data_IF_386563615112
#
_entry.id   IF_386563615112
#
_cell.length_a   1.000
_cell.length_b   1.000
_cell.length_c   1.000
_cell.angle_alpha   90.00
_cell.angle_beta   90.00
_cell.angle_gamma   90.00
#
_symmetry.space_group_name_H-M   'P 1'
#
loop_
_entity.id
_entity.type
_entity.pdbx_description
1 polymer ?
#
# COMPACT_ATOMS: atom_id res chain seq x y z
N UNK A 1 -21.94 -3.80 18.58
CA UNK A 1 -20.65 -3.83 17.41
C UNK A 1 -19.74 -2.94 17.89
N UNK A 2 -18.51 -3.82 18.37
CA UNK A 2 -17.40 -3.58 18.84
C UNK A 2 -16.88 -2.63 17.34
N UNK A 3 -16.15 -1.31 17.52
CA UNK A 3 -16.00 -0.64 16.35
C UNK A 3 -14.37 -1.75 15.93
N UNK A 4 -14.48 -1.99 14.75
CA UNK A 4 -13.15 -2.51 13.97
C UNK A 4 -12.37 -1.30 14.37
N UNK A 5 -11.36 -1.55 15.13
CA UNK A 5 -10.20 -0.67 15.95
C UNK A 5 -9.68 -0.60 14.17
N UNK A 6 -9.66 -0.20 12.92
CA UNK A 6 -9.16 0.25 12.02
C UNK A 6 -7.37 -0.38 11.90
N UNK A 7 -7.55 -1.66 11.91
CA UNK A 7 -5.83 -2.47 11.87
C UNK A 7 -5.16 -1.30 11.57
N UNK A 8 -3.77 -0.55 11.54
CA UNK A 8 -3.21 0.07 10.69
C UNK A 8 -2.83 -0.27 9.64
N UNK A 9 -2.85 -1.89 9.14
CA UNK A 9 -2.43 -2.77 8.10
C UNK A 9 -3.36 -2.19 6.93
N UNK A 10 -4.82 -2.12 7.68
CA UNK A 10 -6.00 -1.65 6.72
C UNK A 10 -5.61 -0.48 5.78
N UNK A 11 -5.73 0.61 6.96
CA UNK A 11 -5.19 1.85 6.41
C UNK A 11 -4.17 2.20 5.57
N UNK A 12 -2.57 1.63 5.58
CA UNK A 12 -1.98 1.21 4.18
C UNK A 12 -2.43 0.31 3.22
N UNK A 13 -2.97 -0.39 3.20
CA UNK A 13 -3.41 -1.26 2.45
C UNK A 13 -4.26 0.03 1.81
N UNK A 14 -5.13 0.70 2.30
CA UNK A 14 -6.15 1.39 1.06
C UNK A 14 -5.40 2.45 0.89
N UNK A 15 -4.91 2.91 1.64
CA UNK A 15 -3.31 4.39 1.00
C UNK A 15 -2.87 4.01 -0.34
N UNK A 16 -2.44 2.36 -0.56
CA UNK A 16 -1.93 1.91 -2.18
C UNK A 16 -2.72 1.90 -2.95
N UNK A 17 -3.93 1.17 -2.29
CA UNK A 17 -5.23 1.07 -3.65
C UNK A 17 -5.64 2.20 -3.86
N UNK A 18 -5.51 3.15 -3.41
CA UNK A 18 -6.82 4.36 -3.57
C UNK A 18 -5.33 5.25 -4.96
N UNK A 19 -4.32 4.63 -5.01
CA UNK A 19 -3.58 5.25 -5.85
C UNK A 19 -3.52 5.39 -7.36
N UNK A 20 -4.48 5.82 -7.96
CA UNK A 20 -4.70 6.09 -9.19
C UNK A 20 -3.64 5.96 -10.37
N UNK A 21 -2.69 6.43 -9.78
CA UNK A 21 -1.44 7.05 -10.37
C UNK A 21 0.19 5.99 -10.21
N UNK A 22 0.54 5.64 -10.79
CA UNK A 22 1.96 4.98 -10.44
C UNK A 22 2.77 5.50 -8.86
N UNK A 23 2.71 5.16 -8.00
CA UNK A 23 3.52 5.47 -7.20
C UNK A 23 4.80 4.63 -6.67
N UNK A 24 5.86 5.54 -6.02
CA UNK A 24 7.05 5.51 -5.21
C UNK A 24 6.65 4.52 -3.86
N UNK A 25 7.31 3.85 -2.72
CA UNK A 25 7.45 3.67 -1.94
C UNK A 25 7.38 4.48 -0.99
N UNK A 26 8.41 5.30 -1.28
CA UNK A 26 8.72 6.98 -0.58
C UNK A 26 7.23 7.65 -0.52
N UNK A 27 6.44 8.15 -1.68
CA UNK A 27 5.29 8.50 -1.71
C UNK A 27 4.47 7.95 -0.69
N UNK A 28 4.47 6.57 -0.69
CA UNK A 28 3.43 5.99 0.58
C UNK A 28 3.77 6.18 1.94
N UNK A 29 5.39 6.01 2.29
CA UNK A 29 6.22 6.30 3.01
C UNK A 29 5.74 7.66 3.94
N UNK A 30 5.54 9.10 2.62
CA UNK A 30 5.03 10.27 3.61
C UNK A 30 3.84 10.29 3.44
N UNK A 31 3.12 9.30 3.28
CA UNK A 31 1.48 9.58 3.72
C UNK A 31 1.52 8.90 4.75
N UNK A 32 2.04 7.66 5.21
CA UNK A 32 1.95 6.37 6.34
C UNK A 32 2.49 7.74 7.26
N UNK A 33 3.30 8.60 7.87
CA UNK A 33 4.16 9.25 8.17
C UNK A 33 3.00 10.34 8.54
N UNK A 34 2.56 11.22 8.06
CA UNK A 34 1.02 12.31 7.54
C UNK A 34 0.34 11.66 8.64
N UNK A 35 -0.18 10.48 8.13
CA UNK A 35 -1.52 9.90 8.86
C UNK A 35 -0.98 9.30 10.38
N UNK A 36 -0.15 9.33 10.48
CA UNK A 36 0.92 8.65 12.05
C UNK A 36 0.47 7.10 12.66
N UNK A 37 0.35 6.22 10.97
CA UNK A 37 0.02 5.04 11.18
C UNK A 37 1.19 4.06 12.29
N UNK A 38 2.33 4.30 12.11
CA UNK A 38 2.96 4.19 13.78
C UNK A 38 3.54 2.62 12.70
N UNK A 39 3.91 3.02 11.26
CA UNK A 39 5.04 1.40 10.85
C UNK A 39 6.22 2.38 10.20
N UNK A 40 7.27 1.60 10.99
CA UNK A 40 8.57 1.39 10.13
C UNK A 40 8.71 1.13 8.87
N UNK A 41 9.44 2.39 7.84
CA UNK A 41 10.23 1.92 6.86
C UNK A 41 9.88 0.84 5.83
N UNK A 42 10.75 0.01 7.32
CA UNK A 42 10.69 -1.76 6.48
C UNK A 42 9.43 -2.38 6.83
N UNK A 43 8.48 -1.83 7.17
CA UNK A 43 7.47 -2.71 7.49
C UNK A 43 6.64 -2.01 6.16
N UNK A 44 6.41 -0.93 6.12
CA UNK A 44 5.86 -0.27 4.63
C UNK A 44 6.41 -1.25 3.43
N UNK A 45 7.51 -1.23 3.16
CA UNK A 45 8.35 -2.04 2.27
C UNK A 45 7.84 -3.18 1.92
N UNK A 46 7.90 -4.03 3.33
CA UNK A 46 7.88 -5.83 3.57
C UNK A 46 6.30 -5.60 2.52
N UNK A 47 5.35 -5.02 3.04
CA UNK A 47 3.87 -5.04 2.75
C UNK A 47 3.84 -4.69 1.57
N UNK A 48 4.24 -3.71 1.05
CA UNK A 48 3.72 -3.17 -0.96
C UNK A 48 4.65 -4.63 -1.33
N UNK A 49 5.91 -4.93 -1.11
CA UNK A 49 6.36 -5.94 -1.48
C UNK A 49 5.45 -6.99 -1.86
N UNK A 50 4.92 -7.47 -0.98
CA UNK A 50 3.69 -9.02 -0.25
C UNK A 50 2.65 -8.45 -1.63
N UNK A 51 2.37 -7.83 -1.45
CA UNK A 51 0.89 -6.76 -2.40
C UNK A 51 1.55 -6.92 -3.91
N UNK A 52 2.92 -6.72 -4.11
CA UNK A 52 3.60 -7.32 -5.50
C UNK A 52 2.90 -8.66 -6.04
N UNK A 53 3.88 -9.35 -4.73
CA UNK A 53 4.14 -10.68 -4.70
C UNK A 53 2.56 -12.02 -4.73
N UNK A 54 1.43 -10.96 -4.14
CA UNK A 54 -0.13 -11.96 -4.44
C UNK A 54 0.03 -10.94 -5.96
N UNK A 55 0.20 -10.91 -6.16
CA UNK A 55 -0.22 -10.22 -7.87
C UNK A 55 -1.05 -8.59 -8.00
N UNK A 56 -1.24 -8.45 -6.55
CA UNK A 56 -2.41 -6.77 -6.51
C UNK A 56 -1.51 -5.56 -7.29
N UNK A 57 -0.21 -5.81 -7.38
CA UNK A 57 0.84 -4.27 -7.57
C UNK A 57 1.82 -5.29 -8.23
N UNK A 58 1.65 -4.17 -9.82
CA UNK A 58 2.54 -4.23 -10.80
C UNK A 58 3.94 -3.09 -10.23
N UNK A 59 5.26 -3.80 -10.35
CA UNK A 59 6.33 -3.23 -10.22
C UNK A 59 6.26 -2.84 -12.00
N UNK A 60 6.90 -1.55 -11.99
CA UNK A 60 7.64 -1.15 -13.35
C UNK A 60 8.57 -0.12 -12.85
N UNK A 61 10.10 -0.77 -12.59
CA UNK A 61 11.41 0.14 -12.52
C UNK A 61 10.83 0.43 -10.82
N UNK A 62 11.15 1.45 -10.49
CA UNK A 62 11.17 1.93 -9.05
C UNK A 62 9.60 2.10 -8.37
N UNK A 63 8.52 1.88 -9.90
CA UNK A 63 7.28 2.55 -9.53
C UNK A 63 6.73 1.39 -9.69
N UNK A 64 5.24 1.31 -8.45
CA UNK A 64 4.13 0.43 -8.34
C UNK A 64 2.65 0.76 -8.96
N UNK A 65 2.29 0.13 -9.64
CA UNK A 65 0.92 0.22 -10.04
C UNK A 65 0.03 -0.68 -9.65
N UNK A 66 -1.33 -0.27 -9.41
CA UNK A 66 -2.44 -1.63 -9.08
C UNK A 66 -2.28 -2.16 -10.29
N UNK A 67 -2.52 -3.43 -10.11
CA UNK A 67 -2.65 -4.65 -11.33
C UNK A 67 -4.16 -4.37 -11.41
N UNK A 68 -4.63 -3.54 -12.37
CA UNK A 68 -5.89 -4.06 -12.93
C UNK A 68 -6.34 -5.41 -13.23
N UNK A 69 -7.42 -5.97 -11.95
CA UNK A 69 -7.15 -7.30 -12.21
C UNK A 69 -8.50 -7.54 -13.52
N UNK A 70 -8.07 -7.87 -14.28
CA UNK A 70 -8.87 -7.87 -15.28
C UNK A 70 -9.80 -9.00 -15.10
N UNK A 71 -11.15 -8.61 -14.89
CA UNK A 71 -12.35 -9.52 -14.35
C UNK A 71 -12.26 -10.31 -16.02
N UNK A 72 -11.79 -10.90 -16.66
CA UNK A 72 -11.91 -12.05 -17.96
C UNK A 72 -12.85 -12.80 -17.78
#
# INVERSE_FOLDING_TARGET
>A
MVPVKESPIYELVQIVLSKSEPFTIDQILIEVKKKQLGFDDDDVKRRIDRLRDAGVLRKTGVRYARTELIAR
#
